data_IF_106239628408
#
_entry.id   IF_106239628408
#
_cell.length_a   1.000
_cell.length_b   1.000
_cell.length_c   1.000
_cell.angle_alpha   90.00
_cell.angle_beta   90.00
_cell.angle_gamma   90.00
#
_symmetry.space_group_name_H-M   'P 1'
#
loop_
_entity.id
_entity.type
_entity.pdbx_description
1 polymer ?
#
# COMPACT_ATOMS: atom_id res chain seq x y z
N UNK A 1 -32.66 -42.25 -45.78
CA UNK A 1 -33.60 -41.33 -44.74
C UNK A 1 -32.42 -40.85 -43.99
N UNK A 2 -31.11 -41.45 -43.33
CA UNK A 2 -30.89 -41.21 -42.11
C UNK A 2 -29.38 -39.76 -42.54
N UNK A 3 -28.91 -39.99 -43.68
CA UNK A 3 -27.96 -39.18 -44.32
C UNK A 3 -28.48 -37.79 -44.18
N UNK A 4 -29.59 -37.68 -44.37
CA UNK A 4 -30.43 -36.14 -44.66
C UNK A 4 -30.54 -35.20 -43.05
N UNK A 5 -31.08 -36.46 -42.70
CA UNK A 5 -30.97 -35.90 -40.80
C UNK A 5 -30.37 -35.52 -40.47
N UNK A 6 -28.83 -36.73 -40.58
CA UNK A 6 -27.48 -35.72 -39.68
C UNK A 6 -27.13 -34.41 -40.20
N UNK A 7 -27.16 -34.19 -41.68
CA UNK A 7 -27.06 -32.72 -42.50
C UNK A 7 -27.46 -31.63 -42.20
N UNK A 8 -29.18 -32.10 -42.49
CA UNK A 8 -29.84 -31.12 -41.39
C UNK A 8 -29.57 -30.47 -39.92
N UNK A 9 -29.34 -31.51 -39.05
CA UNK A 9 -28.56 -31.35 -37.41
C UNK A 9 -27.45 -30.55 -37.74
N UNK A 10 -26.73 -30.73 -38.48
CA UNK A 10 -25.43 -30.20 -38.71
C UNK A 10 -25.53 -28.45 -38.93
N UNK A 11 -26.55 -28.34 -40.29
CA UNK A 11 -26.72 -27.35 -40.40
C UNK A 11 -27.15 -26.37 -39.20
N UNK A 12 -28.25 -26.54 -38.77
CA UNK A 12 -29.09 -26.11 -37.45
C UNK A 12 -27.98 -25.51 -36.30
N UNK A 13 -26.81 -26.62 -36.00
CA UNK A 13 -26.05 -25.97 -35.09
C UNK A 13 -24.91 -24.92 -35.64
N UNK A 14 -24.38 -25.64 -36.57
CA UNK A 14 -23.52 -24.19 -37.23
C UNK A 14 -24.96 -22.66 -37.68
N UNK A 15 -25.72 -23.03 -37.94
CA UNK A 15 -26.74 -21.40 -37.83
C UNK A 15 -26.51 -20.95 -36.40
N UNK A 16 -27.34 -22.08 -35.34
CA UNK A 16 -27.19 -21.43 -34.45
C UNK A 16 -25.41 -21.06 -33.32
N UNK A 17 -24.73 -21.92 -33.80
CA UNK A 17 -22.84 -20.72 -33.47
C UNK A 17 -23.06 -19.67 -34.07
N UNK A 18 -23.41 -19.31 -35.52
CA UNK A 18 -23.42 -18.37 -36.47
C UNK A 18 -24.19 -17.07 -35.32
N UNK A 19 -25.26 -17.27 -34.86
CA UNK A 19 -26.15 -16.74 -34.00
C UNK A 19 -25.51 -16.06 -32.69
N UNK A 20 -24.80 -17.17 -32.07
CA UNK A 20 -24.32 -16.69 -30.98
C UNK A 20 -23.30 -15.87 -31.03
N UNK A 21 -21.88 -16.03 -32.20
CA UNK A 21 -20.93 -15.21 -32.70
C UNK A 21 -21.30 -13.78 -32.64
N UNK A 22 -22.76 -13.57 -33.37
CA UNK A 22 -23.20 -12.17 -33.74
C UNK A 22 -23.66 -11.42 -32.68
N UNK A 23 -23.91 -11.87 -31.79
CA UNK A 23 -24.09 -11.13 -30.55
C UNK A 23 -23.38 -10.40 -29.83
N UNK A 24 -22.34 -10.47 -30.15
CA UNK A 24 -21.11 -9.28 -29.11
C UNK A 24 -20.42 -8.22 -30.15
N UNK A 25 -20.81 -8.40 -31.10
CA UNK A 25 -20.34 -7.41 -32.27
C UNK A 25 -21.06 -5.90 -32.30
N UNK A 26 -22.03 -5.67 -32.12
CA UNK A 26 -22.74 -4.48 -32.21
C UNK A 26 -23.28 -3.91 -30.77
N UNK A 27 -22.65 -3.08 -30.20
CA UNK A 27 -22.92 -2.36 -29.35
C UNK A 27 -23.57 -1.27 -30.29
N UNK A 28 -24.47 -0.62 -30.39
CA UNK A 28 -24.80 0.75 -30.95
C UNK A 28 -23.60 1.87 -30.48
N UNK A 29 -23.50 2.42 -31.59
CA UNK A 29 -22.79 3.70 -31.62
C UNK A 29 -22.73 5.02 -30.49
N UNK A 30 -23.95 4.84 -30.39
CA UNK A 30 -24.79 5.81 -29.09
C UNK A 30 -24.50 5.27 -27.90
N UNK A 31 -24.11 3.80 -27.58
CA UNK A 31 -23.57 4.01 -26.02
C UNK A 31 -22.45 4.29 -25.76
N UNK A 32 -21.29 4.36 -26.63
CA UNK A 32 -19.84 4.75 -26.98
C UNK A 32 -19.85 6.21 -26.74
N UNK A 33 -20.98 6.89 -26.56
CA UNK A 33 -21.16 8.15 -26.72
C UNK A 33 -22.19 8.86 -25.96
N UNK A 34 -22.81 7.62 -24.73
CA UNK A 34 -23.17 8.24 -23.54
C UNK A 34 -22.32 8.67 -22.75
N UNK A 35 -22.72 10.07 -22.36
CA UNK A 35 -22.06 10.91 -21.38
C UNK A 35 -22.30 9.90 -20.53
N UNK A 36 -21.00 9.67 -19.26
CA UNK A 36 -21.25 8.85 -18.01
C UNK A 36 -22.52 9.58 -17.08
N UNK A 37 -23.24 8.45 -16.94
CA UNK A 37 -24.01 9.16 -16.03
C UNK A 37 -23.67 10.04 -14.78
N UNK A 38 -24.61 11.21 -14.67
CA UNK A 38 -24.57 12.61 -13.92
C UNK A 38 -25.02 11.49 -12.70
N UNK A 39 -24.43 11.23 -11.56
CA UNK A 39 -24.70 11.00 -10.46
C UNK A 39 -25.82 12.08 -9.65
N UNK A 40 -27.26 11.91 -9.16
CA UNK A 40 -28.10 12.30 -8.44
C UNK A 40 -27.71 13.52 -7.59
N UNK A 41 -28.18 15.01 -7.84
CA UNK A 41 -28.27 15.74 -7.45
C UNK A 41 -26.81 16.92 -8.27
N UNK A 42 -26.23 16.19 -9.30
CA UNK A 42 -24.98 16.53 -10.05
C UNK A 42 -25.59 18.25 -9.87
N UNK A 43 -26.44 18.51 -10.69
CA UNK A 43 -26.58 20.10 -11.10
C UNK A 43 -26.83 20.70 -10.00
N UNK A 44 -27.31 20.95 -8.95
CA UNK A 44 -27.26 21.42 -7.79
C UNK A 44 -25.91 21.58 -7.49
N UNK A 45 -25.40 20.80 -7.38
CA UNK A 45 -23.95 20.62 -7.10
C UNK A 45 -23.16 21.39 -7.44
N UNK A 46 -22.79 21.61 -8.88
CA UNK A 46 -22.27 22.35 -9.73
C UNK A 46 -23.09 24.09 -9.63
N UNK A 47 -24.17 24.09 -9.27
CA UNK A 47 -24.26 25.42 -9.25
C UNK A 47 -23.76 26.07 -8.02
N UNK A 48 -23.91 25.63 -7.12
CA UNK A 48 -23.01 25.63 -5.68
C UNK A 48 -21.84 25.81 -5.38
N UNK A 49 -20.98 25.44 -6.19
CA UNK A 49 -19.71 25.04 -6.84
C UNK A 49 -19.10 26.86 -7.07
N UNK A 50 -20.32 26.89 -8.23
CA UNK A 50 -20.14 28.06 -9.11
C UNK A 50 -20.78 28.92 -8.68
N UNK A 51 -21.33 29.15 -7.53
CA UNK A 51 -21.68 29.79 -6.01
C UNK A 51 -20.66 30.59 -5.74
N UNK A 52 -20.26 29.18 -5.30
CA UNK A 52 -18.70 29.37 -4.06
C UNK A 52 -17.52 30.02 -4.95
N UNK A 53 -17.04 29.78 -6.15
CA UNK A 53 -16.21 30.24 -6.85
C UNK A 53 -16.64 32.27 -6.88
N UNK A 54 -17.80 32.30 -7.46
CA UNK A 54 -18.01 33.91 -7.46
C UNK A 54 -17.72 34.43 -6.41
N UNK A 55 -18.29 33.77 -5.56
CA UNK A 55 -17.98 34.67 -3.55
C UNK A 55 -16.55 34.46 -3.33
N UNK A 56 -15.88 33.54 -4.00
CA UNK A 56 -14.65 33.53 -3.50
C UNK A 56 -13.75 34.56 -4.57
N UNK A 57 -14.14 34.79 -5.70
CA UNK A 57 -13.67 36.17 -6.47
C UNK A 57 -13.66 37.42 -5.91
N UNK A 58 -15.04 37.62 -5.10
CA UNK A 58 -14.53 38.67 -4.25
C UNK A 58 -13.65 39.52 -3.37
N UNK A 59 -12.48 38.17 -2.85
CA UNK A 59 -11.60 37.98 -2.19
C UNK A 59 -10.41 38.59 -3.04
N UNK A 60 -10.28 37.33 -4.15
CA UNK A 60 -9.48 37.89 -5.29
C UNK A 60 -10.00 37.21 -6.72
N UNK A 61 -9.42 37.86 -7.75
CA UNK A 61 -10.26 37.63 -8.80
C UNK A 61 -9.62 35.82 -9.43
N UNK A 62 -8.33 35.51 -8.89
CA UNK A 62 -7.86 34.41 -9.36
C UNK A 62 -7.87 33.32 -8.05
N UNK A 63 -9.08 32.37 -8.33
CA UNK A 63 -9.57 31.17 -8.26
C UNK A 63 -9.27 29.83 -9.09
N UNK A 64 -8.33 28.89 -7.90
CA UNK A 64 -8.34 27.76 -8.89
C UNK A 64 -8.41 26.71 -8.23
N UNK A 65 -8.78 25.31 -9.09
CA UNK A 65 -9.01 24.09 -8.66
C UNK A 65 -7.75 23.88 -8.06
N UNK A 66 -7.80 23.07 -6.97
CA UNK A 66 -6.46 22.50 -6.27
C UNK A 66 -6.47 20.92 -6.58
N UNK A 67 -5.35 20.21 -6.75
CA UNK A 67 -5.46 18.97 -7.07
C UNK A 67 -4.88 18.28 -5.88
N UNK A 68 -5.08 17.24 -5.06
CA UNK A 68 -4.28 16.32 -4.41
C UNK A 68 -3.36 16.01 -4.07
N UNK A 69 -2.14 15.89 -4.19
CA UNK A 69 -0.73 15.45 -4.72
C UNK A 69 -0.31 13.83 -3.94
N UNK A 70 -0.96 12.80 -2.95
CA UNK A 70 -1.07 11.97 -2.87
C UNK A 70 -2.37 10.96 -1.80
N UNK A 71 -2.07 10.16 -1.44
CA UNK A 71 -2.84 9.38 -0.80
C UNK A 71 -4.57 8.61 -1.89
N UNK A 72 -5.00 8.16 -1.26
CA UNK A 72 -6.51 7.20 -2.02
C UNK A 72 -7.03 8.17 -2.46
N UNK A 73 -7.72 9.96 -2.05
CA UNK A 73 -8.75 10.31 -2.25
C UNK A 73 -8.08 11.77 -3.49
N UNK A 74 -7.72 11.50 -4.25
CA UNK A 74 -7.15 12.14 -5.30
C UNK A 74 -8.19 12.81 -6.36
N UNK A 75 -9.07 12.95 -5.71
CA UNK A 75 -10.15 13.45 -6.74
C UNK A 75 -10.81 14.69 -6.73
N UNK A 76 -10.82 15.93 -7.47
CA UNK A 76 -10.70 17.18 -7.84
C UNK A 76 -12.56 17.10 -6.64
N UNK A 77 -13.65 16.03 -7.31
CA UNK A 77 -14.99 16.37 -6.22
C UNK A 77 -14.97 14.84 -5.99
N UNK A 78 -15.13 14.65 -4.63
CA UNK A 78 -15.04 13.70 -3.87
C UNK A 78 -16.37 13.39 -3.43
N UNK A 79 -17.27 12.25 -3.59
CA UNK A 79 -18.67 12.11 -2.95
C UNK A 79 -17.89 10.72 -1.31
N UNK A 80 -18.90 11.30 -0.52
CA UNK A 80 -18.59 10.88 0.76
C UNK A 80 -19.74 10.89 1.83
N UNK A 81 -20.01 9.72 2.07
CA UNK A 81 -20.63 9.70 3.99
C UNK A 81 -19.32 9.91 4.53
N UNK A 82 -19.59 11.34 5.17
CA UNK A 82 -19.38 12.13 6.24
C UNK A 82 -20.36 11.66 7.85
N UNK A 83 -21.44 11.34 7.80
CA UNK A 83 -22.19 11.63 8.75
C UNK A 83 -22.39 9.85 9.30
N UNK A 84 -22.44 9.25 8.24
CA UNK A 84 -22.24 7.82 8.95
C UNK A 84 -23.06 7.08 8.80
N UNK A 85 -24.21 7.56 7.81
CA UNK A 85 -25.61 7.15 8.25
C UNK A 85 -25.77 5.72 6.64
N UNK A 86 -24.69 5.79 6.14
CA UNK A 86 -24.08 4.91 4.94
C UNK A 86 -24.91 5.61 3.49
N UNK A 87 -25.18 6.79 3.27
CA UNK A 87 -25.40 7.18 2.40
C UNK A 87 -24.40 8.26 1.67
N UNK A 88 -23.87 8.15 0.27
CA UNK A 88 -22.63 9.56 -0.10
C UNK A 88 -23.54 10.35 -0.73
N UNK A 89 -24.05 11.51 0.94
CA UNK A 89 -24.66 12.58 0.16
C UNK A 89 -23.81 14.04 0.74
N UNK A 90 -22.98 13.67 0.79
CA UNK A 90 -21.55 14.93 1.12
C UNK A 90 -20.84 14.60 -0.03
N UNK A 91 -20.58 16.30 -0.46
CA UNK A 91 -19.28 16.36 -1.96
C UNK A 91 -18.13 17.32 -0.93
N UNK A 92 -16.97 17.30 -1.28
CA UNK A 92 -15.75 17.51 -0.86
C UNK A 92 -15.02 18.11 -2.54
N UNK A 93 -14.60 19.69 -2.20
CA UNK A 93 -14.32 20.11 -3.41
C UNK A 93 -12.82 21.49 -2.90
N UNK A 94 -12.01 21.78 -3.88
CA UNK A 94 -10.61 22.27 -3.23
C UNK A 94 -10.12 23.26 -4.41
N UNK A 95 -10.27 24.22 -3.81
CA UNK A 95 -9.98 25.81 -4.09
C UNK A 95 -9.02 26.50 -3.63
N UNK A 96 -8.00 27.31 -4.60
CA UNK A 96 -6.92 28.24 -3.95
C UNK A 96 -7.24 29.70 -4.03
N UNK A 97 -7.40 30.53 -3.59
CA UNK A 97 -7.32 31.88 -3.71
C UNK A 97 -6.49 32.45 -3.59
N UNK A 98 -5.84 33.00 -4.38
CA UNK A 98 -4.11 34.07 -4.54
C UNK A 98 -4.26 34.94 -3.68
N UNK A 99 -3.48 35.31 -2.80
CA UNK A 99 -2.75 36.38 -2.21
C UNK A 99 -3.36 36.43 -0.78
N UNK A 100 -4.30 35.01 -0.80
CA UNK A 100 -5.01 35.51 0.97
C UNK A 100 -3.67 34.33 1.69
N UNK A 101 -4.00 34.87 2.96
CA UNK A 101 -2.80 34.36 3.86
C UNK A 101 -3.53 32.85 4.12
N UNK A 102 -4.45 32.63 4.21
CA UNK A 102 -5.28 30.29 3.90
C UNK A 102 -5.71 30.61 2.79
N UNK A 103 -4.79 30.95 2.04
CA UNK A 103 -5.08 30.72 0.68
C UNK A 103 -6.17 29.29 -0.03
N UNK A 104 -5.94 27.82 0.59
CA UNK A 104 -6.10 27.21 0.46
C UNK A 104 -7.78 26.56 1.20
N UNK A 105 -8.74 26.37 0.61
CA UNK A 105 -10.13 26.38 0.94
C UNK A 105 -10.66 24.74 0.69
N UNK A 106 -11.14 23.95 1.55
CA UNK A 106 -12.07 23.15 1.29
C UNK A 106 -13.34 23.21 1.56
N UNK A 107 -13.99 22.91 0.61
CA UNK A 107 -15.35 23.53 0.92
C UNK A 107 -16.09 21.51 0.88
N UNK A 108 -16.77 21.29 1.59
CA UNK A 108 -17.75 20.53 2.24
C UNK A 108 -19.03 20.69 1.84
N UNK A 109 -20.15 20.18 0.99
CA UNK A 109 -21.21 20.26 0.93
C UNK A 109 -22.32 19.17 1.24
N UNK A 110 -23.23 19.27 1.86
CA UNK A 110 -24.28 18.24 1.98
C UNK A 110 -25.32 18.15 1.63
N UNK A 111 -26.08 16.84 1.00
CA UNK A 111 -27.05 16.82 -0.21
C UNK A 111 -28.18 17.19 0.82
N UNK A 112 -29.44 17.16 0.86
CA UNK A 112 -30.86 17.45 1.53
C UNK A 112 -31.52 15.88 1.14
N UNK A 113 -32.82 15.79 1.78
CA UNK A 113 -33.52 14.67 1.09
C UNK A 113 -34.06 15.10 -0.11
N UNK A 114 -34.34 16.30 -0.81
CA UNK A 114 -34.74 17.06 -2.38
C UNK A 114 -33.43 16.82 -3.10
N UNK A 115 -32.40 16.28 -2.79
CA UNK A 115 -31.14 15.73 -3.47
C UNK A 115 -30.65 17.40 -3.72
N UNK A 116 -30.82 18.58 -2.99
CA UNK A 116 -30.12 20.09 -3.36
C UNK A 116 -28.72 19.46 -2.21
N UNK A 117 -27.81 20.31 -3.08
CA UNK A 117 -26.18 20.42 -2.30
C UNK A 117 -26.71 21.63 -1.41
N UNK A 118 -25.95 21.72 -0.13
CA UNK A 118 -25.87 23.44 0.31
C UNK A 118 -24.32 23.01 0.79
N UNK A 119 -23.52 24.53 1.07
CA UNK A 119 -22.58 24.44 1.82
C UNK A 119 -22.78 24.42 3.09
N UNK A 120 -21.91 23.11 3.41
CA UNK A 120 -21.85 22.96 5.22
C UNK A 120 -21.11 23.43 5.88
N UNK A 121 -19.53 23.70 5.09
CA UNK A 121 -18.59 24.27 5.83
C UNK A 121 -17.52 24.78 4.84
N UNK A 122 -16.11 25.33 5.67
CA UNK A 122 -15.14 25.35 4.97
C UNK A 122 -13.99 25.57 5.52
N UNK A 123 -13.32 24.18 5.41
CA UNK A 123 -11.92 24.11 6.17
C UNK A 123 -10.92 25.19 4.96
N UNK A 124 -10.18 26.10 5.79
CA UNK A 124 -9.30 26.70 5.25
C UNK A 124 -7.79 26.60 6.20
N UNK A 125 -6.74 26.21 4.61
CA UNK A 125 -5.26 26.49 5.46
C UNK A 125 -4.24 27.11 4.71
N UNK A 126 -3.52 27.15 5.64
CA UNK A 126 -2.23 28.19 5.54
C UNK A 126 -1.68 26.69 4.01
N UNK A 127 -0.56 26.97 3.34
CA UNK A 127 0.47 26.75 2.57
C UNK A 127 0.29 26.15 0.96
N UNK A 128 1.29 26.40 0.59
CA UNK A 128 1.34 25.40 -0.93
C UNK A 128 0.00 24.71 -1.92
N UNK A 129 0.03 23.73 -1.32
CA UNK A 129 -0.83 22.32 -1.87
C UNK A 129 -1.83 21.81 -0.95
N UNK A 130 -2.61 20.88 -1.00
CA UNK A 130 -3.14 20.05 -0.54
C UNK A 130 -2.01 18.22 -0.36
N UNK A 131 -1.09 17.95 0.51
CA UNK A 131 -0.29 16.86 0.32
C UNK A 131 -1.21 15.57 0.22
N UNK A 132 -2.19 15.25 1.15
CA UNK A 132 -3.30 14.34 1.31
C UNK A 132 -4.60 15.04 1.91
N UNK A 133 -5.64 14.02 1.63
CA UNK A 133 -6.60 14.04 2.46
C UNK A 133 -7.40 12.67 2.72
N UNK A 134 -7.70 12.84 4.40
CA UNK A 134 -8.46 11.37 4.74
C UNK A 134 -9.78 11.87 5.04
N UNK A 135 -10.27 10.76 5.64
CA UNK A 135 -12.08 10.76 6.41
C UNK A 135 -12.10 9.44 7.28
N UNK A 136 -12.24 10.08 8.34
CA UNK A 136 -11.97 9.23 9.67
C UNK A 136 -12.94 9.52 10.45
N UNK A 137 -13.22 8.66 11.15
CA UNK A 137 -14.29 8.54 12.43
C UNK A 137 -12.56 8.63 13.76
N UNK A 138 -12.39 9.67 14.38
CA UNK A 138 -11.68 9.39 14.91
C UNK A 138 -11.80 10.00 16.31
N UNK A 139 -13.39 10.26 16.72
CA UNK A 139 -14.14 10.44 17.81
C UNK A 139 -14.86 9.18 18.24
N UNK A 140 -15.06 8.27 17.36
CA UNK A 140 -16.06 6.86 17.53
C UNK A 140 -17.87 8.02 17.79
N UNK A 141 -18.48 8.63 17.17
CA UNK A 141 -19.31 8.76 17.70
C UNK A 141 -20.21 8.34 15.79
N UNK A 142 -19.50 8.15 14.99
CA UNK A 142 -20.05 7.69 13.47
C UNK A 142 -20.05 8.60 12.29
N UNK A 143 -19.44 10.27 12.80
CA UNK A 143 -19.43 10.83 11.77
C UNK A 143 -17.75 11.04 11.50
N UNK A 144 -17.26 11.18 10.48
CA UNK A 144 -15.99 11.80 9.88
C UNK A 144 -15.41 12.75 10.36
N UNK A 145 -13.82 12.64 11.10
CA UNK A 145 -13.17 14.15 10.62
C UNK A 145 -12.78 14.05 9.21
N UNK A 146 -12.14 15.63 9.11
CA UNK A 146 -11.23 15.60 8.26
C UNK A 146 -9.87 15.60 8.48
N UNK A 147 -8.89 14.81 7.73
CA UNK A 147 -7.81 14.91 8.03
C UNK A 147 -6.80 15.53 6.77
N UNK A 148 -6.30 16.59 7.19
CA UNK A 148 -5.58 17.45 5.78
C UNK A 148 -4.37 17.46 6.24
N UNK A 149 -3.60 16.91 5.26
CA UNK A 149 -1.94 17.26 5.04
C UNK A 149 -1.84 18.34 4.06
N UNK A 150 -1.46 19.14 4.84
CA UNK A 150 -0.87 20.84 4.16
C UNK A 150 0.63 20.93 3.79
N UNK A 151 0.71 21.04 2.37
CA UNK A 151 2.46 21.28 2.52
C UNK A 151 2.48 22.78 2.51
N UNK A 152 3.90 22.72 3.43
CA UNK A 152 3.75 24.70 2.88
C UNK A 152 5.57 24.97 2.62
N UNK A 153 5.39 25.97 2.25
CA UNK A 153 6.04 26.75 1.43
C UNK A 153 7.94 26.19 1.56
N UNK A 154 8.32 25.62 2.69
CA UNK A 154 9.50 25.29 3.19
C UNK A 154 9.91 23.70 2.98
N UNK A 155 8.29 22.92 2.69
CA UNK A 155 8.67 21.89 2.18
C UNK A 155 8.40 20.90 3.20
N UNK A 156 7.86 21.12 4.41
CA UNK A 156 7.54 20.64 5.44
C UNK A 156 5.55 20.64 5.23
N UNK A 157 5.61 19.63 5.95
CA UNK A 157 3.66 19.28 6.34
C UNK A 157 3.10 19.56 7.64
N UNK A 158 1.81 20.02 7.25
CA UNK A 158 0.95 20.50 8.68
C UNK A 158 0.07 19.17 8.20
N UNK A 159 -0.46 19.06 9.37
CA UNK A 159 -1.34 17.39 9.53
C UNK A 159 -2.33 18.87 10.23
N UNK A 160 -3.83 19.04 9.71
CA UNK A 160 -4.85 19.73 10.80
C UNK A 160 -5.81 18.28 10.66
N UNK A 161 -6.40 18.27 11.94
CA UNK A 161 -7.60 17.72 11.96
C UNK A 161 -9.19 18.33 12.22
N UNK A 162 -9.98 18.30 11.15
CA UNK A 162 -11.20 19.20 11.10
C UNK A 162 -12.49 18.14 11.16
N UNK A 163 -13.73 18.68 12.31
CA UNK A 163 -14.98 18.44 12.72
C UNK A 163 -16.02 19.42 12.50
N UNK A 164 -16.73 18.76 11.77
CA UNK A 164 -18.04 19.51 11.62
C UNK A 164 -19.18 19.41 12.65
N UNK A 165 -19.66 20.33 13.20
CA UNK A 165 -20.69 20.30 14.11
C UNK A 165 -22.25 19.89 13.76
N UNK A 166 -22.47 18.44 13.56
CA UNK A 166 -23.83 17.77 12.78
C UNK A 166 -24.89 17.62 13.95
N UNK A 167 -24.54 18.15 14.94
CA UNK A 167 -25.53 18.41 16.09
C UNK A 167 -26.47 19.66 16.62
N UNK A 168 -25.60 20.58 16.39
CA UNK A 168 -26.04 21.98 16.30
C UNK A 168 -27.17 22.42 15.08
N UNK A 169 -27.32 21.72 14.03
CA UNK A 169 -27.85 21.89 12.85
C UNK A 169 -29.26 21.73 13.21
N UNK A 170 -29.23 20.21 13.78
CA UNK A 170 -30.83 19.35 14.02
C UNK A 170 -32.04 20.30 15.14
N UNK A 171 -31.28 20.91 15.84
CA UNK A 171 -31.71 21.86 16.76
C UNK A 171 -32.23 23.54 16.22
N UNK A 172 -32.07 23.91 15.83
CA UNK A 172 -32.07 25.45 15.14
C UNK A 172 -33.14 25.80 14.05
N UNK A 173 -34.12 24.50 13.85
CA UNK A 173 -35.14 24.06 13.00
C UNK A 173 -36.11 25.49 12.87
N UNK A 174 -35.47 26.83 13.86
CA UNK A 174 -37.17 27.83 13.31
C UNK A 174 -36.87 29.39 13.70
N UNK A 175 -35.04 29.34 13.11
CA UNK A 175 -35.04 30.68 12.78
C UNK A 175 -34.61 30.45 11.11
N UNK A 176 -35.51 31.57 10.32
CA UNK A 176 -35.25 31.68 8.86
C UNK A 176 -34.18 32.67 8.85
N UNK A 177 -32.71 32.20 8.70
CA UNK A 177 -31.51 32.79 8.30
C UNK A 177 -31.91 33.08 7.12
N UNK A 178 -32.35 34.82 6.69
CA UNK A 178 -32.95 35.12 5.78
C UNK A 178 -31.58 35.97 5.08
N UNK A 179 -29.75 35.29 5.36
CA UNK A 179 -29.05 35.91 4.73
C UNK A 179 -28.51 34.96 4.50
N UNK A 180 -27.78 34.66 3.25
CA UNK A 180 -26.59 33.58 2.50
C UNK A 180 -25.49 33.50 3.00
N UNK A 181 -25.26 32.46 4.05
CA UNK A 181 -24.15 32.16 4.78
C UNK A 181 -22.88 32.41 4.22
N UNK A 182 -21.94 33.84 4.33
CA UNK A 182 -20.50 33.86 3.62
C UNK A 182 -20.02 32.85 4.17
N UNK A 183 -18.92 32.76 3.01
CA UNK A 183 -17.59 31.45 3.46
C UNK A 183 -17.32 31.84 4.70
N UNK A 184 -16.99 32.87 5.52
CA UNK A 184 -16.38 33.52 6.92
C UNK A 184 -16.95 32.94 7.51
N UNK A 185 -18.55 32.73 7.50
CA UNK A 185 -19.27 32.41 8.74
C UNK A 185 -19.48 30.75 8.20
N UNK A 186 -19.30 30.15 7.38
CA UNK A 186 -19.25 28.86 7.10
C UNK A 186 -17.89 28.09 7.27
N UNK A 187 -16.61 28.79 7.50
CA UNK A 187 -15.29 28.58 8.06
C UNK A 187 -15.80 28.68 10.00
N UNK A 188 -16.37 29.38 10.27
CA UNK A 188 -16.64 28.95 12.00
C UNK A 188 -16.97 27.79 12.57
N UNK A 189 -18.01 27.20 11.32
CA UNK A 189 -18.72 26.08 11.71
C UNK A 189 -17.62 24.66 11.90
N UNK A 190 -16.56 25.29 11.10
CA UNK A 190 -15.35 23.80 10.92
C UNK A 190 -14.60 23.78 12.71
N UNK A 191 -14.90 23.18 13.66
CA UNK A 191 -13.88 22.89 14.55
C UNK A 191 -12.50 22.27 14.10
N UNK A 192 -11.21 23.13 14.54
CA UNK A 192 -10.13 22.52 14.18
C UNK A 192 -10.23 22.32 15.81
N UNK A 193 -9.53 20.14 15.38
CA UNK A 193 -9.56 19.39 16.52
C UNK A 193 -7.83 19.54 17.22
N UNK A 194 -7.06 19.48 15.66
CA UNK A 194 -5.45 19.43 16.23
C UNK A 194 -4.92 19.98 15.36
N UNK A 195 -3.81 20.68 15.16
CA UNK A 195 -2.68 20.94 13.93
C UNK A 195 -1.46 20.48 14.30
N UNK A 196 -1.19 19.67 13.77
CA UNK A 196 0.72 19.20 13.85
C UNK A 196 1.41 19.04 12.63
N UNK A 197 2.40 19.64 13.47
CA UNK A 197 3.95 19.48 12.11
C UNK A 197 4.22 17.82 11.27
N UNK A 198 4.61 17.43 10.40
CA UNK A 198 5.07 16.11 10.18
C UNK A 198 5.66 16.09 8.56
N UNK A 199 6.26 14.86 8.55
CA UNK A 199 7.84 14.89 7.72
C UNK A 199 7.21 14.24 6.11
N UNK A 200 5.72 14.13 5.89
CA UNK A 200 5.29 13.68 5.19
C UNK A 200 4.50 12.45 5.54
N UNK A 201 4.96 11.59 6.46
CA UNK A 201 4.19 10.28 7.11
C UNK A 201 3.11 10.76 8.31
N UNK A 202 2.35 9.67 7.95
CA UNK A 202 1.31 9.84 8.68
C UNK A 202 0.13 8.32 8.89
N UNK A 203 -0.15 7.71 9.23
CA UNK A 203 -0.87 6.76 9.48
C UNK A 203 -2.18 6.71 10.24
N UNK A 204 -3.54 6.31 9.97
CA UNK A 204 -4.38 5.87 10.87
C UNK A 204 -5.27 4.81 10.64
N UNK A 205 -5.05 4.59 12.28
CA UNK A 205 -5.40 2.96 12.88
C UNK A 205 -5.70 2.71 13.84
N UNK A 206 -6.31 1.83 14.36
CA UNK A 206 -6.81 1.44 15.84
C UNK A 206 -5.75 0.60 16.02
N UNK A 207 -4.33 1.18 16.79
CA UNK A 207 -2.91 1.07 17.49
C UNK A 207 -3.87 0.33 18.98
N UNK A 208 -4.82 0.60 19.34
CA UNK A 208 -5.34 0.24 20.98
C UNK A 208 -5.91 -0.84 20.78
N UNK A 209 -6.70 -1.16 19.74
CA UNK A 209 -8.02 -1.48 19.77
C UNK A 209 -8.81 -1.42 20.57
N UNK A 210 -9.53 0.00 20.96
CA UNK A 210 -10.04 0.44 21.66
C UNK A 210 -11.73 0.72 20.39
N UNK A 211 -11.95 0.49 19.22
CA UNK A 211 -12.70 0.94 18.31
C UNK A 211 -12.50 2.31 17.64
N UNK A 212 -11.05 2.82 18.05
CA UNK A 212 -11.38 4.28 17.45
C UNK A 212 -9.73 4.22 17.08
N UNK A 213 -10.02 5.47 16.26
CA UNK A 213 -8.87 5.43 15.10
C UNK A 213 -7.85 6.51 15.64
N UNK A 214 -6.18 6.01 16.10
CA UNK A 214 -5.51 6.94 16.67
C UNK A 214 -4.72 7.53 15.35
N UNK A 215 -4.29 8.27 15.20
CA UNK A 215 -3.26 8.94 14.27
C UNK A 215 -1.68 8.91 14.96
N UNK A 216 -1.01 8.66 14.36
CA UNK A 216 0.39 7.99 13.86
C UNK A 216 1.23 9.05 13.05
N UNK A 217 2.23 9.94 14.00
CA UNK A 217 3.29 10.78 13.19
C UNK A 217 4.51 10.28 13.51
N UNK A 218 5.50 10.25 12.70
CA UNK A 218 6.75 9.78 13.14
C UNK A 218 7.68 11.28 12.79
N UNK A 219 8.38 11.08 14.02
CA UNK A 219 9.11 13.00 14.37
C UNK A 219 10.48 12.42 14.41
N UNK A 220 11.07 12.98 13.27
CA UNK A 220 12.52 12.71 13.35
C UNK A 220 13.35 13.81 12.89
N UNK A 221 14.55 13.37 14.61
CA UNK A 221 15.35 14.32 14.85
C UNK A 221 16.90 14.65 13.99
N UNK A 222 16.72 15.75 13.16
CA UNK A 222 17.38 16.18 12.05
C UNK A 222 19.01 15.82 12.63
N UNK A 223 19.62 15.48 14.37
CA UNK A 223 20.92 14.94 14.63
C UNK A 223 20.65 13.35 15.14
N UNK A 224 19.63 12.72 14.55
CA UNK A 224 19.21 11.47 14.32
C UNK A 224 19.29 10.78 15.83
N UNK A 225 19.07 11.35 17.23
CA UNK A 225 19.30 10.69 18.31
C UNK A 225 18.38 10.50 19.32
N UNK A 226 16.99 11.49 18.87
CA UNK A 226 16.00 11.63 19.56
C UNK A 226 14.88 11.14 18.46
N UNK A 227 14.73 10.13 17.55
CA UNK A 227 13.37 10.05 16.82
C UNK A 227 12.72 9.21 17.53
N UNK A 228 11.61 9.47 17.30
CA UNK A 228 10.15 8.99 17.56
C UNK A 228 8.85 8.79 17.21
N UNK A 229 7.98 7.38 17.68
CA UNK A 229 6.34 8.09 16.90
C UNK A 229 5.40 8.30 17.70
N UNK A 230 5.02 9.67 17.41
CA UNK A 230 3.76 10.15 18.62
C UNK A 230 2.38 9.53 18.10
N UNK A 231 1.60 8.96 18.95
CA UNK A 231 0.39 8.67 18.87
C UNK A 231 -1.00 9.72 19.57
N UNK A 232 -1.58 10.42 18.54
CA UNK A 232 -2.50 10.87 19.02
C UNK A 232 -4.06 10.40 18.97
N UNK A 233 -4.97 10.56 19.80
CA UNK A 233 -6.56 10.25 20.19
C UNK A 233 -7.54 10.86 20.61
N UNK A 234 -8.77 10.64 20.12
CA UNK A 234 -9.97 11.41 20.94
C UNK A 234 -9.43 11.66 22.19
N UNK A 235 -9.59 12.97 23.00
CA UNK A 235 -9.38 13.30 24.21
C UNK A 235 -10.34 13.88 25.06
N UNK A 236 -11.97 13.34 23.94
CA UNK A 236 -12.92 13.87 24.76
C UNK A 236 -14.18 15.64 23.86
N UNK A 237 -12.62 16.15 24.15
CA UNK A 237 -12.74 17.29 23.27
C UNK A 237 -11.94 17.85 21.98
N UNK A 238 -11.09 17.26 22.14
CA UNK A 238 -10.13 17.48 20.94
C UNK A 238 -8.70 16.38 20.76
N UNK A 239 -8.22 16.19 19.88
CA UNK A 239 -7.06 14.68 19.77
C UNK A 239 -6.21 15.37 20.46
N UNK A 240 -5.64 14.49 21.00
CA UNK A 240 -4.15 14.61 22.55
C UNK A 240 -3.06 13.44 21.91
N UNK A 241 -2.20 14.25 22.46
CA UNK A 241 -1.24 12.95 22.43
C UNK A 241 -1.16 12.32 23.36
N UNK A 242 -1.43 10.81 23.24
CA UNK A 242 -1.53 9.45 23.84
C UNK A 242 -0.36 8.65 24.37
N UNK A 243 1.04 9.00 23.77
CA UNK A 243 2.09 8.38 23.66
C UNK A 243 3.28 8.32 22.73
N UNK A 244 4.22 7.99 22.85
CA UNK A 244 5.59 7.72 21.90
C UNK A 244 6.03 6.62 22.50
N UNK A 245 6.63 6.47 20.98
CA UNK A 245 7.49 5.61 21.55
C UNK A 245 8.84 5.61 20.15
N UNK A 246 9.84 5.31 20.68
CA UNK A 246 11.20 5.58 20.34
C UNK A 246 11.76 4.97 19.01
N UNK A 247 12.27 5.45 18.22
CA UNK A 247 12.67 5.34 16.32
C UNK A 247 14.15 4.46 17.17
N UNK A 248 14.80 4.12 15.97
CA UNK A 248 16.08 3.77 16.24
C UNK A 248 17.10 4.84 16.37
N UNK A 249 17.85 4.75 16.74
CA UNK A 249 19.20 5.67 16.07
C UNK A 249 19.62 5.64 15.20
N UNK A 250 20.41 7.13 15.30
CA UNK A 250 20.90 7.26 13.64
C UNK A 250 20.60 7.37 12.22
N UNK A 251 18.65 7.47 12.44
CA UNK A 251 18.18 7.32 11.25
C UNK A 251 18.51 8.88 11.14
N UNK A 252 18.49 8.66 9.48
CA UNK A 252 18.47 9.76 8.55
C UNK A 252 17.33 10.39 7.85
N UNK A 253 16.84 9.25 7.22
CA UNK A 253 15.58 9.51 6.30
C UNK A 253 14.73 8.01 6.72
N UNK A 254 13.72 8.51 6.73
CA UNK A 254 11.94 7.95 6.99
C UNK A 254 11.90 7.53 5.07
N UNK A 255 12.13 5.69 4.99
CA UNK A 255 11.64 5.67 4.10
C UNK A 255 9.90 5.41 3.26
N UNK A 256 9.79 4.48 4.58
CA UNK A 256 8.10 3.82 4.78
C UNK A 256 7.75 3.75 5.68
N UNK A 257 6.29 4.25 6.23
CA UNK A 257 5.39 3.85 7.11
C UNK A 257 3.71 3.01 6.90
N UNK A 258 4.23 1.86 7.26
CA UNK A 258 2.79 1.07 7.17
C UNK A 258 2.16 0.10 8.75
N UNK A 259 0.40 0.28 8.45
CA UNK A 259 -0.23 -0.24 9.33
C UNK A 259 -0.24 -1.40 8.88
N UNK A 260 0.06 -2.41 9.63
CA UNK A 260 -0.01 -4.05 9.39
C UNK A 260 -0.43 -4.49 10.88
N UNK A 261 -0.39 -5.90 10.88
CA UNK A 261 -0.68 -6.79 12.12
C UNK A 261 0.31 -7.77 12.76
N UNK A 262 0.74 -7.80 14.09
CA UNK A 262 1.53 -8.82 14.65
C UNK A 262 1.38 -10.27 14.29
N UNK A 263 1.33 -11.39 14.48
CA UNK A 263 0.62 -12.48 15.07
C UNK A 263 -0.41 -12.39 16.07
N UNK A 264 -1.57 -13.57 15.27
CA UNK A 264 -2.47 -12.69 16.14
C UNK A 264 -3.60 -11.72 16.20
N UNK A 265 -3.52 -11.01 15.29
CA UNK A 265 -3.81 -9.75 14.59
C UNK A 265 -3.74 -8.61 15.06
N UNK A 266 -2.80 -8.44 16.29
CA UNK A 266 -2.48 -7.51 16.93
C UNK A 266 -1.87 -6.06 15.75
N UNK A 267 -3.12 -4.69 15.80
CA UNK A 267 -2.17 -3.72 15.20
C UNK A 267 -0.75 -3.71 15.51
N UNK A 268 -0.05 -3.34 14.19
CA UNK A 268 1.42 -2.57 14.51
C UNK A 268 1.36 -1.89 13.51
N UNK A 269 2.31 -0.85 13.86
CA UNK A 269 3.29 -0.03 12.46
C UNK A 269 4.56 -0.60 12.40
N UNK A 270 5.23 -0.56 11.14
CA UNK A 270 5.96 -1.06 10.65
C UNK A 270 6.70 0.16 9.66
N UNK A 271 7.99 0.70 10.05
CA UNK A 271 8.82 1.98 9.92
C UNK A 271 10.04 1.25 9.33
N UNK A 272 10.40 1.41 7.75
CA UNK A 272 11.49 1.80 7.51
C UNK A 272 12.27 2.94 7.26
N UNK A 273 13.27 3.08 7.79
CA UNK A 273 14.22 3.93 7.98
C UNK A 273 15.55 3.74 7.59
N UNK A 274 16.48 4.75 6.50
CA UNK A 274 17.88 4.58 5.98
C UNK A 274 18.63 5.16 7.89
N UNK A 275 19.74 4.48 8.51
CA UNK A 275 20.61 4.95 8.90
C UNK A 275 22.08 5.52 8.72
N UNK A 276 22.78 6.70 9.15
CA UNK A 276 23.57 7.32 8.91
C UNK A 276 24.69 6.62 8.17
N UNK A 277 25.01 4.95 8.61
CA UNK A 277 25.55 4.31 8.04
C UNK A 277 25.40 3.57 6.98
N UNK A 278 24.18 4.02 5.98
CA UNK A 278 23.68 3.34 5.12
C UNK A 278 22.86 2.22 5.22
N UNK A 279 22.90 1.99 6.08
CA UNK A 279 21.72 0.52 6.85
C UNK A 279 20.25 0.72 6.83
N UNK A 280 19.69 -0.01 6.78
CA UNK A 280 17.88 -0.24 6.68
C UNK A 280 17.76 -0.19 7.94
N UNK A 281 16.82 0.32 8.91
CA UNK A 281 16.29 0.04 10.20
C UNK A 281 14.51 -0.04 9.55
N UNK A 282 14.19 -1.73 10.42
CA UNK A 282 13.18 -1.74 10.55
C UNK A 282 12.54 -1.59 12.08
N UNK A 283 11.69 -0.38 12.43
CA UNK A 283 10.79 -0.12 13.66
C UNK A 283 9.82 -1.42 13.42
N UNK A 284 9.46 -1.66 14.39
CA UNK A 284 7.72 -2.17 14.69
C UNK A 284 7.20 -1.77 15.88
N UNK A 285 6.17 -0.78 16.28
CA UNK A 285 5.76 -0.12 16.63
C UNK A 285 4.29 -0.78 17.30
N UNK A 286 3.82 -1.12 18.35
CA UNK A 286 2.56 -1.53 18.76
C UNK A 286 1.90 -0.92 19.89
N UNK A 287 1.47 -1.17 20.60
CA UNK A 287 0.60 -1.26 22.14
C UNK A 287 0.49 -2.41 22.90
N UNK A 288 1.59 -1.96 23.99
CA UNK A 288 1.50 -3.30 24.54
C UNK A 288 1.14 -2.82 26.23
N UNK A 289 0.39 -3.17 26.67
CA UNK A 289 0.21 -3.07 28.69
C UNK A 289 -0.16 -1.80 28.78
N UNK A 290 -1.25 -1.14 27.66
CA UNK A 290 -1.06 0.50 28.10
C UNK A 290 -0.35 1.15 27.30
N UNK A 291 1.23 0.78 26.88
CA UNK A 291 1.95 1.62 26.16
C UNK A 291 2.55 1.40 25.43
N UNK A 292 2.62 2.49 23.89
CA UNK A 292 3.17 2.75 22.86
C UNK A 292 5.27 1.80 22.59
N UNK A 293 5.09 1.09 22.24
CA UNK A 293 6.37 0.47 22.88
C UNK A 293 6.89 -0.15 21.13
N UNK A 294 8.10 0.01 20.85
CA UNK A 294 8.78 -0.38 19.84
C UNK A 294 9.44 -2.01 20.14
N UNK A 295 9.38 -2.80 19.65
CA UNK A 295 9.04 -4.25 19.69
C UNK A 295 10.56 -4.86 19.33
N UNK A 296 10.81 -4.46 18.32
CA UNK A 296 11.86 -4.23 17.37
C UNK A 296 13.24 -3.76 18.47
N UNK A 297 13.48 -3.05 19.25
CA UNK A 297 14.53 -2.24 19.48
C UNK A 297 15.46 -2.59 20.40
N UNK A 298 16.77 -2.98 20.32
CA UNK A 298 17.43 -3.63 20.98
C UNK A 298 17.67 -2.38 22.08
N UNK A 299 17.06 -2.99 23.21
CA UNK A 299 18.08 -2.26 24.69
C UNK A 299 19.06 -1.20 24.88
N UNK A 300 20.01 -2.45 24.13
CA UNK A 300 21.09 -1.97 24.79
C UNK A 300 22.50 -1.00 22.98
N UNK A 301 21.91 -1.48 22.14
CA UNK A 301 22.10 -0.16 21.37
C UNK A 301 21.43 0.92 20.57
N UNK A 302 19.59 0.71 21.11
CA UNK A 302 18.81 1.50 20.75
C UNK A 302 18.68 1.48 19.20
N UNK A 303 19.10 0.39 18.30
CA UNK A 303 19.03 0.57 17.40
C UNK A 303 17.74 -1.00 17.05
N UNK A 304 17.45 -1.17 15.93
CA UNK A 304 16.38 -2.01 15.64
C UNK A 304 17.38 -3.48 15.77
N UNK A 305 16.87 -4.06 15.87
CA UNK A 305 17.83 -5.72 15.76
C UNK A 305 17.77 -6.54 14.32
N UNK A 306 16.72 -5.63 13.58
CA UNK A 306 16.10 -6.16 12.29
C UNK A 306 16.91 -4.63 11.48
N UNK A 307 18.30 -4.61 11.06
CA UNK A 307 18.83 -3.68 9.76
C UNK A 307 19.63 -4.50 8.62
N UNK A 308 19.27 -4.47 7.92
CA UNK A 308 19.69 -4.91 6.49
C UNK A 308 20.91 -3.86 6.22
N UNK A 309 22.20 -4.16 6.29
CA UNK A 309 23.21 -3.53 5.55
C UNK A 309 23.70 -3.71 3.92
N UNK A 310 23.79 -5.09 3.88
CA UNK A 310 24.39 -5.91 2.81
C UNK A 310 23.75 -5.91 1.83
N UNK A 311 22.33 -6.85 1.72
CA UNK A 311 20.86 -6.67 1.16
C UNK A 311 19.62 -6.15 1.40
N UNK A 312 20.08 -4.58 0.61
CA UNK A 312 19.26 -3.34 1.14
C UNK A 312 17.84 -3.51 0.33
N UNK A 313 17.24 -4.33 -0.83
CA UNK A 313 16.37 -4.11 -1.87
C UNK A 313 15.14 -5.13 -1.23
N UNK A 314 14.79 -5.47 -0.27
CA UNK A 314 13.79 -6.08 0.46
C UNK A 314 13.51 -5.76 1.05
N UNK A 315 12.21 -5.46 1.34
CA UNK A 315 11.20 -4.97 2.30
C UNK A 315 10.29 -6.15 2.96
N UNK A 316 9.26 -5.49 4.29
CA UNK A 316 8.61 -6.61 4.71
C UNK A 316 7.79 -6.41 3.51
N UNK A 317 7.09 -7.85 3.58
CA UNK A 317 6.07 -8.62 2.90
C UNK A 317 5.04 -9.51 3.87
N UNK A 318 3.93 -9.92 2.79
CA UNK A 318 3.06 -10.85 3.37
C UNK A 318 3.66 -12.54 2.40
N UNK A 319 4.38 -12.80 2.69
CA UNK A 319 4.71 -14.33 2.17
C UNK A 319 4.50 -15.03 1.66
N UNK A 320 2.94 -15.52 3.18
CA UNK A 320 2.65 -16.32 3.14
C UNK A 320 1.10 -16.53 2.55
N UNK A 321 0.60 -15.20 2.99
CA UNK A 321 -0.54 -14.57 2.60
C UNK A 321 -1.69 -14.70 3.57
N UNK A 322 -1.05 -14.81 4.91
CA UNK A 322 -2.06 -14.49 5.97
C UNK A 322 -2.44 -13.43 6.78
N UNK A 323 -2.53 -12.24 5.81
CA UNK A 323 -2.64 -11.00 6.44
C UNK A 323 -1.24 -10.16 7.45
N UNK A 324 -0.49 -10.76 7.31
CA UNK A 324 0.64 -10.55 8.52
C UNK A 324 2.15 -10.19 7.53
N UNK A 325 2.68 -8.84 7.57
CA UNK A 325 4.15 -9.01 7.70
C UNK A 325 4.95 -9.54 8.08
N UNK A 326 5.79 -10.40 7.19
CA UNK A 326 6.88 -10.82 8.16
C UNK A 326 8.09 -9.70 7.74
N UNK A 327 8.74 -9.90 8.40
CA UNK A 327 10.13 -8.78 8.26
C UNK A 327 11.03 -9.95 7.52
N UNK A 328 12.22 -9.54 6.68
CA UNK A 328 13.56 -10.11 6.38
C UNK A 328 14.71 -10.11 6.47
N UNK A 329 15.51 -10.90 6.83
CA UNK A 329 16.72 -11.33 7.17
C UNK A 329 17.16 -11.93 6.70
N UNK A 330 17.89 -11.05 5.62
CA UNK A 330 18.72 -11.27 4.31
C UNK A 330 19.80 -12.57 4.94
N UNK A 331 20.43 -13.93 4.75
CA UNK A 331 21.57 -14.38 4.86
C UNK A 331 22.01 -14.82 3.74
N UNK A 332 24.27 -14.38 4.12
CA UNK A 332 24.29 -14.79 2.44
C UNK A 332 24.95 -16.37 2.65
N UNK A 333 25.13 -16.89 1.30
CA UNK A 333 24.97 -18.46 1.11
C UNK A 333 26.83 -18.32 1.19
N UNK A 334 27.38 -19.26 1.67
CA UNK A 334 28.38 -19.49 1.11
C UNK A 334 28.41 -20.35 -0.32
N UNK A 335 29.89 -19.50 -0.33
CA UNK A 335 30.21 -20.18 -1.99
C UNK A 335 31.36 -21.22 -1.96
N UNK A 336 30.99 -22.06 -2.84
CA UNK A 336 31.98 -23.43 -3.12
C UNK A 336 33.55 -22.77 -3.26
N UNK A 337 33.05 -22.12 -4.55
CA UNK A 337 34.54 -21.40 -5.33
C UNK A 337 35.46 -20.16 -4.70
N UNK A 338 36.32 -19.93 -4.57
CA UNK A 338 36.70 -18.72 -3.96
C UNK A 338 36.64 -17.47 -5.04
N UNK A 339 36.10 -17.69 -6.28
CA UNK A 339 36.44 -16.82 -7.42
C UNK A 339 34.75 -16.75 -8.15
N UNK A 340 33.90 -17.30 -7.11
CA UNK A 340 31.98 -17.58 -7.58
C UNK A 340 31.84 -16.33 -8.39
N UNK A 341 31.43 -16.04 -9.16
CA UNK A 341 30.45 -15.02 -9.81
C UNK A 341 29.60 -14.32 -9.39
N UNK A 342 29.33 -13.96 -8.03
CA UNK A 342 27.93 -13.56 -7.44
C UNK A 342 28.17 -14.16 -5.86
N UNK A 343 27.53 -12.92 -4.99
CA UNK A 343 27.01 -13.25 -3.81
C UNK A 343 25.45 -13.88 -3.79
N UNK A 344 25.24 -14.95 -3.33
CA UNK A 344 23.75 -15.41 -3.31
C UNK A 344 23.32 -15.58 -1.85
N UNK A 345 21.86 -14.73 -1.46
CA UNK A 345 21.55 -14.61 -0.25
C UNK A 345 19.98 -15.49 -0.06
N UNK A 346 19.89 -15.84 0.72
CA UNK A 346 18.61 -16.69 0.88
C UNK A 346 18.15 -15.31 2.06
N UNK A 347 16.19 -15.23 2.20
CA UNK A 347 15.78 -14.98 3.13
C UNK A 347 14.99 -15.22 4.01
N UNK A 348 15.06 -15.10 5.31
CA UNK A 348 14.62 -15.96 6.49
C UNK A 348 13.53 -14.79 6.74
N UNK A 349 12.21 -15.23 6.67
CA UNK A 349 10.91 -14.15 7.42
C UNK A 349 10.63 -14.64 8.25
N UNK A 350 10.46 -13.69 9.29
CA UNK A 350 9.74 -13.62 10.51
C UNK A 350 9.00 -12.65 10.95
N UNK A 351 7.73 -13.02 11.76
CA UNK A 351 6.72 -12.82 12.57
C UNK A 351 7.18 -12.92 13.66
N UNK A 352 6.27 -11.59 14.48
CA UNK A 352 6.83 -11.26 15.67
C UNK A 352 5.32 -11.27 16.53
N UNK A 353 5.77 -11.71 17.47
CA UNK A 353 4.38 -11.58 17.94
C UNK A 353 4.26 -10.16 19.34
N UNK A 354 3.56 -9.61 20.05
CA UNK A 354 3.24 -8.44 20.67
C UNK A 354 4.68 -8.41 21.47
N UNK A 355 4.71 -9.38 22.04
CA UNK A 355 6.27 -9.61 22.75
C UNK A 355 7.58 -9.17 22.36
N UNK A 356 7.47 -9.31 20.83
CA UNK A 356 8.76 -8.84 20.67
C UNK A 356 9.65 -10.73 19.92
N UNK A 357 8.72 -11.70 20.58
CA UNK A 357 8.98 -13.10 20.52
C UNK A 357 9.26 -13.16 18.51
N UNK A 358 10.15 -14.04 18.36
CA UNK A 358 10.04 -13.99 17.02
C UNK A 358 9.96 -15.65 16.41
N UNK A 359 9.03 -15.92 15.34
CA UNK A 359 8.89 -17.11 14.27
C UNK A 359 9.18 -17.08 13.00
N UNK A 360 10.17 -17.82 12.74
CA UNK A 360 10.84 -18.34 11.17
C UNK A 360 9.37 -18.54 10.61
N UNK A 361 8.78 -18.11 9.75
CA UNK A 361 7.97 -18.47 8.39
C UNK A 361 8.06 -19.13 7.82
N UNK A 362 9.00 -18.67 6.96
CA UNK A 362 9.84 -19.24 5.54
C UNK A 362 11.02 -18.90 5.48
N UNK A 363 12.20 -19.74 4.59
CA UNK A 363 12.95 -19.40 3.89
C UNK A 363 12.88 -19.07 2.36
N UNK A 364 13.12 -18.39 1.66
CA UNK A 364 13.54 -17.90 0.26
C UNK A 364 14.68 -17.69 -0.29
N UNK A 365 14.60 -17.80 -1.58
CA UNK A 365 16.25 -17.38 -2.44
C UNK A 365 15.26 -16.68 -3.65
N UNK A 366 15.70 -15.33 -3.52
CA UNK A 366 14.73 -14.18 -4.51
C UNK A 366 16.27 -13.83 -5.89
N UNK A 367 15.48 -14.17 -6.52
CA UNK A 367 16.16 -14.28 -8.17
C UNK A 367 15.27 -12.55 -8.47
N UNK A 368 15.67 -11.66 -8.10
CA UNK A 368 15.24 -9.99 -8.66
C UNK A 368 15.90 -9.87 -10.38
N UNK A 369 16.15 -9.96 -10.63
CA UNK A 369 17.13 -9.93 -11.74
C UNK A 369 15.95 -10.63 -12.74
N UNK A 370 15.42 -12.06 -12.37
CA UNK A 370 15.00 -12.86 -13.43
C UNK A 370 13.47 -12.48 -12.55
N UNK A 371 12.73 -12.11 -11.79
CA UNK A 371 11.31 -11.75 -10.99
C UNK A 371 10.94 -12.88 -10.58
N UNK A 372 11.70 -13.93 -9.91
CA UNK A 372 10.85 -14.86 -9.15
C UNK A 372 11.83 -14.88 -8.15
N UNK A 373 10.89 -15.78 -7.13
CA UNK A 373 11.64 -16.37 -5.90
C UNK A 373 11.51 -17.85 -5.74
N UNK A 374 12.30 -18.84 -4.73
CA UNK A 374 11.91 -20.33 -4.14
C UNK A 374 11.98 -20.63 -2.63
N UNK A 375 10.77 -21.25 -2.39
CA UNK A 375 10.50 -21.40 -0.52
C UNK A 375 11.91 -22.67 -0.57
N UNK A 376 12.81 -21.99 0.00
CA UNK A 376 13.98 -23.09 0.35
C UNK A 376 13.05 -23.92 1.69
N UNK A 377 12.96 -25.78 1.19
CA UNK A 377 12.66 -26.36 2.61
C UNK A 377 13.82 -26.72 3.46
N UNK A 378 13.83 -26.76 4.64
CA UNK A 378 13.75 -26.79 5.85
C UNK A 378 15.57 -27.53 6.06
N UNK A 379 15.35 -28.81 5.23
CA UNK A 379 16.65 -29.72 4.73
C UNK A 379 17.71 -29.20 3.79
N UNK A 380 17.55 -28.13 3.01
CA UNK A 380 18.63 -28.07 2.32
C UNK A 380 19.01 -26.48 2.78
N UNK A 381 18.41 -25.71 3.63
CA UNK A 381 18.98 -24.02 4.68
C UNK A 381 20.28 -24.40 4.87
N UNK A 382 20.95 -25.16 5.43
CA UNK A 382 22.41 -25.85 5.94
C UNK A 382 23.41 -26.29 5.12
N UNK A 383 22.97 -26.82 3.72
CA UNK A 383 23.68 -27.65 2.99
C UNK A 383 23.47 -26.69 1.23
N UNK A 384 23.12 -25.82 0.90
CA UNK A 384 22.91 -25.36 -0.06
C UNK A 384 23.80 -24.36 -0.21
N UNK A 385 24.35 -24.61 -1.62
CA UNK A 385 24.75 -23.33 -2.37
C UNK A 385 24.45 -23.20 -3.84
N UNK A 386 24.57 -21.78 -4.25
CA UNK A 386 23.60 -21.11 -5.56
C UNK A 386 24.86 -21.13 -6.68
N UNK A 387 24.77 -21.21 -7.95
CA UNK A 387 25.66 -20.94 -8.98
C UNK A 387 24.91 -20.45 -9.70
N UNK A 388 25.09 -19.71 -11.38
CA UNK A 388 24.14 -19.26 -12.24
C UNK A 388 25.56 -20.01 -13.64
N UNK A 389 24.42 -19.93 -14.68
CA UNK A 389 24.76 -19.97 -15.62
C UNK A 389 24.28 -19.43 -17.01
N UNK A 390 25.08 -18.26 -17.31
CA UNK A 390 24.54 -17.32 -17.94
C UNK A 390 24.77 -17.30 -19.58
N UNK A 391 25.77 -18.32 -20.20
CA UNK A 391 26.41 -18.46 -21.32
C UNK A 391 25.26 -18.68 -22.63
N UNK A 392 24.59 -19.07 -22.25
CA UNK A 392 23.07 -19.52 -23.45
C UNK A 392 22.41 -18.34 -23.52
N UNK A 393 22.60 -17.66 -24.67
CA UNK A 393 21.61 -16.59 -25.25
C UNK A 393 20.33 -16.78 -25.34
N UNK A 394 19.68 -16.21 -24.61
CA UNK A 394 17.86 -16.43 -24.03
C UNK A 394 17.78 -17.46 -22.67
N UNK A 395 18.90 -17.50 -22.46
CA UNK A 395 18.95 -18.51 -21.09
C UNK A 395 19.59 -18.52 -19.85
N UNK A 396 18.64 -18.13 -18.78
CA UNK A 396 19.01 -17.81 -17.48
C UNK A 396 19.32 -18.93 -16.34
N UNK A 397 20.06 -19.36 -16.11
CA UNK A 397 19.89 -20.46 -15.24
C UNK A 397 20.08 -20.51 -13.92
N UNK A 398 19.46 -20.55 -12.50
CA UNK A 398 20.34 -20.93 -11.31
C UNK A 398 20.23 -22.33 -10.96
N UNK A 399 21.80 -23.05 -10.38
CA UNK A 399 21.69 -24.35 -10.06
C UNK A 399 21.72 -24.05 -8.64
N UNK A 400 21.04 -25.49 -8.24
CA UNK A 400 20.87 -25.57 -6.98
C UNK A 400 21.88 -26.76 -6.53
N UNK A 401 22.77 -26.82 -5.20
CA UNK A 401 23.83 -27.61 -5.33
C UNK A 401 23.63 -28.26 -3.69
N UNK A 402 23.73 -29.53 -3.69
CA UNK A 402 24.56 -29.74 -1.92
C UNK A 402 25.83 -29.68 -2.21
N UNK A 403 26.08 -29.17 -1.03
CA UNK A 403 27.42 -29.10 -0.42
C UNK A 403 27.96 -29.52 0.72
N UNK A 404 29.02 -30.15 0.94
CA UNK A 404 29.03 -30.62 2.60
C UNK A 404 30.00 -29.97 2.99
N UNK A 405 30.48 -28.79 2.28
CA UNK A 405 31.65 -27.72 3.43
C UNK A 405 32.81 -27.80 2.35
N UNK A 406 34.00 -27.27 2.62
CA UNK A 406 35.13 -27.08 1.96
C UNK A 406 36.03 -28.08 2.00
N UNK A 407 36.76 -28.30 0.59
CA UNK A 407 37.10 -29.08 -0.06
C UNK A 407 36.53 -30.74 -0.56
N UNK A 408 34.84 -30.41 -0.74
CA UNK A 408 34.10 -30.92 -0.72
C UNK A 408 33.50 -30.71 -2.71
N UNK A 409 33.16 -31.31 -3.60
CA UNK A 409 32.56 -30.46 -4.82
C UNK A 409 31.17 -30.75 -4.59
N UNK A 410 30.41 -29.60 -4.53
CA UNK A 410 28.58 -29.24 -4.79
C UNK A 410 28.27 -30.35 -5.58
N UNK A 411 27.44 -30.72 -5.41
CA UNK A 411 26.57 -31.98 -6.39
C UNK A 411 25.42 -31.13 -6.90
N UNK A 412 25.34 -31.05 -7.99
CA UNK A 412 24.01 -30.50 -8.64
C UNK A 412 22.47 -31.32 -8.31
N UNK A 413 21.59 -30.58 -7.58
CA UNK A 413 20.18 -31.72 -7.81
C UNK A 413 18.97 -31.17 -8.19
N UNK A 414 19.17 -29.34 -8.38
CA UNK A 414 18.08 -28.78 -9.48
C UNK A 414 18.42 -27.73 -10.11
N UNK A 415 18.22 -27.23 -11.02
CA UNK A 415 18.44 -26.15 -11.90
C UNK A 415 16.95 -25.63 -12.25
N UNK A 416 16.68 -24.29 -11.82
CA UNK A 416 15.08 -23.36 -12.47
C UNK A 416 16.12 -22.65 -13.93
N UNK A 417 15.54 -22.29 -14.95
CA UNK A 417 15.61 -21.34 -16.22
C UNK A 417 14.92 -20.65 -16.10
N UNK A 418 15.11 -19.53 -16.77
CA UNK A 418 14.61 -18.81 -17.49
C UNK A 418 14.85 -18.11 -18.71
N UNK A 419 13.52 -18.92 -19.58
CA UNK A 419 13.47 -19.11 -21.01
C UNK A 419 13.11 -17.87 -21.67
N UNK A 420 13.86 -17.06 -22.71
CA UNK A 420 13.66 -15.86 -23.81
C UNK A 420 13.57 -16.26 -25.14
N UNK A 421 12.83 -15.06 -25.76
CA UNK A 421 13.38 -15.16 -27.33
C UNK A 421 12.71 -16.31 -28.11
N UNK A 422 12.64 -16.76 -29.21
CA UNK A 422 11.58 -17.37 -30.35
C UNK A 422 11.39 -19.25 -29.82
N UNK A 423 12.78 -19.11 -29.12
CA UNK A 423 13.04 -20.83 -29.13
C UNK A 423 12.67 -21.15 -27.88
N UNK A 424 11.77 -20.09 -26.69
CA UNK A 424 11.52 -20.60 -25.51
C UNK A 424 10.86 -22.05 -25.22
N UNK A 425 9.62 -21.80 -26.42
CA UNK A 425 9.03 -23.20 -25.82
C UNK A 425 9.74 -24.51 -26.27
N UNK A 426 10.55 -24.32 -27.34
CA UNK A 426 11.60 -25.80 -27.56
C UNK A 426 12.26 -26.15 -26.42
N UNK A 427 12.81 -25.12 -25.83
CA UNK A 427 13.70 -25.20 -24.80
C UNK A 427 12.91 -25.47 -23.41
N UNK A 428 11.95 -25.14 -23.33
CA UNK A 428 11.06 -24.82 -21.79
C UNK A 428 11.10 -26.74 -21.35
N UNK A 429 10.84 -27.81 -22.68
CA UNK A 429 10.91 -29.58 -22.57
C UNK A 429 12.43 -30.41 -23.00
N UNK A 430 13.13 -29.29 -23.03
CA UNK A 430 14.59 -29.98 -23.01
C UNK A 430 15.10 -30.39 -22.43
N UNK A 431 15.95 -31.78 -22.73
CA UNK A 431 16.66 -32.18 -21.40
C UNK A 431 15.36 -32.50 -20.13
N UNK A 432 14.53 -33.37 -20.18
CA UNK A 432 13.62 -33.50 -19.16
C UNK A 432 13.19 -32.54 -18.01
N UNK A 433 13.61 -30.94 -19.15
CA UNK A 433 12.60 -30.05 -18.33
C UNK A 433 11.37 -29.87 -18.25
N UNK A 434 10.62 -29.85 -17.12
CA UNK A 434 9.40 -29.85 -16.66
C UNK A 434 8.84 -28.02 -16.56
N UNK A 435 7.89 -27.45 -16.75
CA UNK A 435 7.56 -26.18 -17.20
C UNK A 435 6.96 -25.53 -15.44
N UNK A 436 7.40 -24.72 -14.74
CA UNK A 436 6.95 -23.91 -13.67
C UNK A 436 5.21 -22.91 -14.22
N UNK A 437 6.47 -21.68 -14.95
CA UNK A 437 5.35 -20.97 -15.20
C UNK A 437 5.84 -20.10 -16.37
N UNK A 438 4.66 -19.51 -16.91
CA UNK A 438 4.92 -18.47 -18.47
C UNK A 438 4.29 -17.44 -18.68
N UNK A 439 5.19 -16.50 -19.21
CA UNK A 439 4.35 -15.07 -19.54
C UNK A 439 4.63 -14.79 -20.65
N UNK A 440 4.25 -13.45 -21.03
CA UNK A 440 4.46 -13.02 -22.52
C UNK A 440 5.54 -12.99 -23.11
N UNK A 441 6.68 -12.86 -22.29
CA UNK A 441 7.83 -12.36 -22.91
C UNK A 441 8.87 -14.11 -21.94
N UNK A 442 9.00 -14.85 -21.22
CA UNK A 442 9.56 -15.90 -20.99
C UNK A 442 8.47 -17.23 -20.63
N UNK A 443 9.21 -18.10 -20.28
CA UNK A 443 9.06 -19.50 -19.89
C UNK A 443 10.13 -19.54 -18.55
N UNK A 444 9.31 -20.25 -17.60
CA UNK A 444 10.08 -20.78 -16.54
C UNK A 444 10.21 -22.33 -16.20
N UNK A 445 11.15 -22.68 -16.22
CA UNK A 445 10.83 -24.48 -16.26
C UNK A 445 12.14 -24.68 -15.10
N UNK A 446 11.93 -25.88 -14.54
CA UNK A 446 12.91 -27.04 -13.90
C UNK A 446 13.35 -28.10 -14.38
N UNK A 447 14.85 -28.81 -13.86
CA UNK A 447 15.05 -29.92 -14.43
C UNK A 447 15.89 -30.22 -12.99
N UNK A 448 15.78 -31.38 -12.74
CA UNK A 448 16.27 -32.46 -11.86
C UNK A 448 17.40 -33.05 -11.91
N UNK A 449 18.66 -33.06 -11.13
CA UNK A 449 19.83 -33.80 -11.90
C UNK A 449 20.14 -35.23 -11.24
N UNK A 450 20.73 -36.21 -11.51
CA UNK A 450 21.10 -37.63 -11.47
C UNK A 450 21.82 -37.04 -9.81
N UNK A 451 22.34 -37.31 -8.83
CA UNK A 451 22.67 -37.88 -7.46
C UNK A 451 22.32 -38.41 -6.75
N UNK A 452 23.31 -38.66 -5.58
CA UNK A 452 23.48 -39.80 -4.59
C UNK A 452 22.67 -38.65 -3.23
N UNK A 453 22.44 -37.30 -3.51
CA UNK A 453 21.40 -36.92 -1.63
C UNK A 453 19.96 -36.41 -3.00
N UNK A 454 19.30 -36.95 -2.02
CA UNK A 454 17.65 -36.91 -2.08
C UNK A 454 17.07 -35.33 -1.89
N UNK A 455 16.75 -34.39 -2.58
CA UNK A 455 16.50 -33.38 -2.28
C UNK A 455 15.04 -33.16 -1.59
N UNK A 456 14.50 -34.21 -1.28
CA UNK A 456 12.83 -34.39 -0.98
C UNK A 456 11.81 -33.81 -1.82
N UNK A 457 12.00 -33.03 -3.30
CA UNK A 457 10.95 -32.95 -3.62
C UNK A 457 10.42 -33.98 -4.72
N UNK A 458 9.06 -33.41 -5.69
CA UNK A 458 9.02 -33.98 -6.58
C UNK A 458 8.68 -32.66 -7.76
N UNK A 459 8.34 -33.29 -8.99
CA UNK A 459 7.98 -31.91 -10.13
C UNK A 459 6.93 -31.13 -9.32
N UNK A 460 5.89 -31.65 -8.59
CA UNK A 460 4.44 -31.04 -7.97
C UNK A 460 5.34 -30.10 -6.76
N UNK A 461 6.03 -30.50 -6.04
CA UNK A 461 7.01 -29.44 -4.87
C UNK A 461 7.80 -28.69 -5.28
N UNK A 462 8.58 -28.77 -6.32
CA UNK A 462 9.24 -27.93 -6.76
C UNK A 462 8.65 -26.64 -7.42
N UNK A 463 6.82 -27.00 -8.48
CA UNK A 463 5.75 -26.22 -8.90
C UNK A 463 5.26 -25.30 -7.50
N UNK A 464 5.36 -25.68 -6.12
CA UNK A 464 4.57 -25.16 -4.86
C UNK A 464 5.13 -24.42 -4.56
N UNK A 465 6.67 -24.32 -4.98
CA UNK A 465 7.38 -24.10 -4.11
C UNK A 465 8.20 -22.71 -4.84
N UNK A 466 7.94 -22.67 -6.59
CA UNK A 466 8.10 -21.03 -6.97
C UNK A 466 7.32 -20.27 -6.93
N UNK A 467 7.29 -19.30 -7.22
CA UNK A 467 6.41 -18.14 -7.39
C UNK A 467 7.08 -16.90 -8.19
N UNK A 468 6.16 -16.04 -8.30
CA UNK A 468 6.82 -14.90 -9.32
C UNK A 468 6.82 -13.52 -8.33
N UNK A 469 8.05 -12.51 -8.44
CA UNK A 469 8.54 -11.54 -7.78
C UNK A 469 7.24 -9.98 -8.76
N UNK A 470 6.36 -9.92 -7.95
CA UNK A 470 5.56 -9.04 -8.66
C UNK A 470 6.19 -7.35 -8.20
N UNK A 471 6.01 -6.53 -9.36
CA UNK A 471 6.35 -5.42 -8.69
C UNK A 471 5.73 -4.62 -7.76
N UNK A 472 4.81 -4.94 -7.45
CA UNK A 472 4.05 -4.45 -6.28
C UNK A 472 4.18 -4.98 -4.81
N UNK A 473 5.02 -5.86 -5.05
CA UNK A 473 5.20 -5.97 -3.70
C UNK A 473 6.45 -5.31 -2.77
N UNK A 474 5.41 -4.76 -1.68
CA UNK A 474 6.04 -3.58 -1.11
C UNK A 474 5.42 -2.15 -1.13
N UNK A 475 4.53 -1.62 -1.76
CA UNK A 475 4.43 -0.77 -2.53
C UNK A 475 2.92 -0.12 -2.56
N UNK A 476 1.99 -1.26 -1.06
CA UNK A 476 0.72 -0.51 -0.92
C UNK A 476 1.01 0.50 0.45
#
# INVERSE_FOLDING_TARGET
VDGVKKRLLLTLILIGFAAMLSGCLFRPVDELYSLPERFPGYESLEMERARAIEELKTLNPVVENVNILSGKNTAIIQLLDLDGDGVQESAVTFFRVSGEEKALKIYVFSQDDEGNYSVRGVIQGEGMSIYAIDYVDINGIGEKEVVVSWQTALGGNKLGIYSFDYQERRTEGNQTVSAVPTWENLALQVKELRLVEHSGFYNLLDINQDGRIELAVPRIDSAGTNSYVEVYAWGGSEVVSVGTAPLSAGITVLNKMRANYLAEYIPALYITSTLADTGKALDIITFQNGVLTNISLDPETAVSKDVLREYTSVEPVDINNDSILEVPRPRMLPTAEEEAAGTFWLIEWIQYDVNGNEVEIATTYHNTTDEWYFVIPEAWKDVLVLSQNNSVSGQRAVIFSYWEGPGKEPENFLTIYRLTGQNRFSRATLNNRFQLEEDATAIYSATFHEGSWNCGLDQNGVMENFGRIFTGWGSE
#
